data_IF_591030102287
#
_entry.id   IF_591030102287
#
_cell.length_a   1.000
_cell.length_b   1.000
_cell.length_c   1.000
_cell.angle_alpha   90.00
_cell.angle_beta   90.00
_cell.angle_gamma   90.00
#
_symmetry.space_group_name_H-M   'P 1'
#
loop_
_entity.id
_entity.type
_entity.pdbx_description
1 polymer ?
#
# COMPACT_ATOMS: atom_id res chain seq x y z
N UNK A 1 -52.54 -25.65 1.28
CA UNK A 1 -51.61 -24.24 1.36
C UNK A 1 -52.63 -23.03 1.41
N UNK A 2 -52.24 -22.23 2.33
CA UNK A 2 -52.79 -20.76 2.00
C UNK A 2 -51.86 -19.59 1.21
N UNK A 3 -52.51 -19.26 0.27
CA UNK A 3 -52.55 -18.19 -0.45
C UNK A 3 -52.50 -16.55 -0.14
N UNK A 4 -51.49 -15.64 -0.46
CA UNK A 4 -51.60 -14.12 -0.27
C UNK A 4 -51.60 -13.23 -1.58
N UNK A 5 -52.12 -12.67 -1.82
CA UNK A 5 -52.00 -11.20 -2.50
C UNK A 5 -50.15 -11.50 -3.22
N UNK A 6 -49.99 -11.02 -4.04
CA UNK A 6 -48.83 -9.90 -4.44
C UNK A 6 -48.20 -8.95 -3.97
N UNK A 7 -49.67 -7.91 -3.55
CA UNK A 7 -49.47 -6.70 -2.45
C UNK A 7 -49.00 -7.29 -0.99
N UNK A 8 -49.49 -8.25 -0.16
CA UNK A 8 -49.14 -8.30 0.71
C UNK A 8 -47.99 -9.10 0.80
N UNK A 9 -47.70 -10.30 -0.40
CA UNK A 9 -46.18 -10.45 -0.85
C UNK A 9 -45.49 -9.39 -0.26
N UNK A 10 -45.35 -8.48 -1.82
CA UNK A 10 -44.54 -6.98 -1.29
C UNK A 10 -44.25 -6.61 -0.23
N UNK A 11 -45.14 -6.41 0.78
CA UNK A 11 -45.51 -5.79 1.93
C UNK A 11 -44.86 -7.06 3.23
N UNK A 12 -44.53 -8.15 2.58
CA UNK A 12 -43.78 -9.18 3.92
C UNK A 12 -42.93 -9.37 3.77
N UNK A 13 -42.43 -9.29 2.32
CA UNK A 13 -41.08 -9.19 1.59
C UNK A 13 -39.54 -8.03 1.66
N UNK A 14 -40.46 -6.73 2.20
CA UNK A 14 -40.03 -5.42 2.16
C UNK A 14 -39.61 -4.95 0.89
N UNK A 15 -39.98 -5.51 -0.77
CA UNK A 15 -39.94 -4.90 -1.86
C UNK A 15 -41.48 -4.43 -2.64
N UNK A 16 -41.13 -4.07 -3.97
CA UNK A 16 -42.15 -3.74 -4.77
C UNK A 16 -43.04 -4.50 -5.34
N UNK A 17 -44.23 -4.38 -5.88
CA UNK A 17 -45.16 -5.43 -6.22
C UNK A 17 -44.43 -5.69 -7.73
N UNK A 18 -44.38 -4.94 -8.08
CA UNK A 18 -43.27 -5.11 -9.69
C UNK A 18 -42.64 -5.80 -9.58
N UNK A 19 -41.49 -5.98 -7.78
CA UNK A 19 -40.32 -7.15 -7.61
C UNK A 19 -41.06 -8.84 -7.47
N UNK A 20 -41.82 -8.54 -6.71
CA UNK A 20 -42.69 -10.08 -7.04
C UNK A 20 -43.16 -10.16 -7.98
N UNK A 21 -44.00 -9.70 -8.60
CA UNK A 21 -44.42 -10.19 -10.17
C UNK A 21 -43.04 -10.46 -11.06
N UNK A 22 -41.65 -9.67 -11.08
CA UNK A 22 -40.97 -10.27 -11.47
C UNK A 22 -40.09 -11.43 -11.03
N UNK A 23 -39.92 -11.94 -10.05
CA UNK A 23 -39.63 -13.19 -9.73
C UNK A 23 -40.54 -13.96 -9.83
N UNK A 24 -41.98 -14.33 -9.90
CA UNK A 24 -42.66 -14.75 -10.15
C UNK A 24 -42.45 -15.36 -11.76
N UNK A 25 -42.20 -14.52 -12.71
CA UNK A 25 -41.96 -14.81 -14.03
C UNK A 25 -40.59 -15.46 -14.10
N UNK A 26 -39.53 -15.17 -13.42
CA UNK A 26 -38.31 -15.90 -13.30
C UNK A 26 -38.55 -17.17 -13.01
N UNK A 27 -39.68 -17.36 -11.94
CA UNK A 27 -39.89 -19.09 -11.66
C UNK A 27 -39.23 -18.93 -10.15
N UNK A 28 -39.13 -17.72 -9.59
CA UNK A 28 -38.04 -17.88 -8.54
C UNK A 28 -38.76 -17.80 -6.92
N UNK A 29 -40.57 -17.77 -7.00
CA UNK A 29 -41.19 -17.93 -5.78
C UNK A 29 -41.95 -19.48 -6.03
N UNK A 30 -41.19 -20.61 -5.79
CA UNK A 30 -42.04 -21.70 -5.61
C UNK A 30 -43.07 -21.92 -5.34
N UNK A 31 -43.70 -22.90 -6.51
CA UNK A 31 -45.59 -22.71 -5.79
C UNK A 31 -46.41 -21.67 -6.24
N UNK A 32 -45.96 -20.22 -6.69
CA UNK A 32 -46.56 -19.12 -7.28
C UNK A 32 -47.53 -19.77 -8.44
N UNK A 33 -48.95 -19.60 -8.20
CA UNK A 33 -49.65 -19.78 -9.53
C UNK A 33 -50.23 -18.28 -10.02
N UNK A 34 -49.96 -18.61 -11.28
CA UNK A 34 -50.47 -17.50 -11.72
C UNK A 34 -52.06 -17.57 -12.04
N UNK A 35 -52.87 -16.61 -11.97
CA UNK A 35 -54.27 -16.44 -12.32
C UNK A 35 -54.79 -15.47 -12.89
N UNK A 36 -54.66 -15.83 -14.20
CA UNK A 36 -55.38 -14.42 -15.21
C UNK A 36 -54.40 -14.05 -15.49
N UNK A 37 -54.18 -12.62 -14.77
CA UNK A 37 -53.24 -10.84 -14.92
C UNK A 37 -52.48 -11.07 -13.77
N UNK A 38 -52.82 -11.81 -12.66
CA UNK A 38 -51.98 -11.54 -11.24
C UNK A 38 -51.83 -13.45 -10.96
N UNK A 39 -51.05 -12.72 -9.61
CA UNK A 39 -50.53 -14.01 -8.64
C UNK A 39 -50.95 -14.29 -7.31
N UNK A 40 -50.87 -15.40 -7.18
CA UNK A 40 -51.48 -16.29 -5.84
C UNK A 40 -50.32 -16.62 -5.46
N UNK A 41 -49.93 -15.87 -4.23
CA UNK A 41 -48.14 -16.21 -3.46
C UNK A 41 -48.40 -17.21 -2.44
N UNK A 42 -47.55 -18.35 -2.35
CA UNK A 42 -47.33 -19.03 -0.91
C UNK A 42 -47.33 -17.99 0.15
N UNK A 43 -48.26 -18.01 1.25
CA UNK A 43 -48.12 -17.46 2.45
C UNK A 43 -46.95 -17.50 3.25
N UNK A 44 -46.28 -18.44 3.04
CA UNK A 44 -44.55 -19.06 3.35
C UNK A 44 -43.35 -18.60 2.46
N UNK A 45 -43.73 -17.64 1.74
CA UNK A 45 -42.91 -17.45 0.78
C UNK A 45 -41.62 -16.81 1.72
N UNK A 46 -40.54 -17.06 1.49
CA UNK A 46 -39.07 -16.41 1.94
C UNK A 46 -38.59 -16.01 0.50
N UNK A 47 -37.64 -14.41 1.04
CA UNK A 47 -37.29 -13.72 0.03
C UNK A 47 -36.20 -14.45 -0.49
N UNK A 48 -36.29 -14.54 -1.89
CA UNK A 48 -35.14 -15.63 -2.94
C UNK A 48 -33.96 -14.60 -3.34
N UNK A 49 -33.08 -15.07 -2.00
CA UNK A 49 -31.39 -14.50 -2.61
C UNK A 49 -31.26 -13.88 -3.83
N UNK A 50 -30.79 -12.15 -4.00
CA UNK A 50 -30.91 -11.64 -5.00
C UNK A 50 -29.73 -12.29 -6.03
N UNK A 51 -29.92 -12.59 -7.15
CA UNK A 51 -28.76 -13.02 -8.25
C UNK A 51 -27.75 -12.60 -8.55
N UNK A 52 -27.80 -10.85 -8.61
CA UNK A 52 -26.03 -10.72 -8.79
C UNK A 52 -25.75 -11.01 -7.98
N UNK A 53 -25.52 -11.30 -6.53
CA UNK A 53 -24.37 -12.40 -5.66
C UNK A 53 -23.93 -13.64 -6.67
N UNK A 54 -24.53 -14.39 -7.66
CA UNK A 54 -24.32 -16.04 -7.80
C UNK A 54 -23.47 -15.79 -9.30
N UNK A 55 -23.72 -14.41 -9.73
CA UNK A 55 -22.98 -14.34 -11.20
C UNK A 55 -21.49 -13.70 -10.56
N UNK A 56 -21.01 -13.17 -9.54
CA UNK A 56 -19.92 -12.87 -9.37
C UNK A 56 -18.96 -13.97 -8.85
N UNK A 57 -19.90 -14.57 -7.88
CA UNK A 57 -19.07 -16.23 -7.44
C UNK A 57 -18.93 -17.15 -8.09
N UNK A 58 -19.52 -17.12 -9.46
CA UNK A 58 -19.25 -17.89 -10.60
C UNK A 58 -17.78 -17.48 -11.47
N UNK A 59 -18.25 -16.42 -11.72
CA UNK A 59 -16.81 -15.73 -12.36
C UNK A 59 -15.71 -15.44 -11.90
N UNK A 60 -15.31 -15.73 -10.51
CA UNK A 60 -14.50 -15.55 -9.53
C UNK A 60 -13.87 -17.12 -9.56
N UNK A 61 -14.54 -17.89 -9.75
CA UNK A 61 -13.82 -19.50 -9.42
C UNK A 61 -13.74 -19.88 -11.17
N UNK A 62 -14.42 -19.23 -12.15
CA UNK A 62 -13.81 -19.52 -13.20
C UNK A 62 -12.39 -19.15 -13.85
N UNK A 63 -12.41 -17.58 -13.02
CA UNK A 63 -11.13 -16.86 -13.07
C UNK A 63 -9.81 -17.45 -12.10
N UNK A 64 -10.28 -18.40 -10.94
CA UNK A 64 -9.46 -19.16 -10.25
C UNK A 64 -8.77 -20.31 -10.88
N UNK A 65 -10.03 -21.21 -11.39
CA UNK A 65 -9.70 -22.16 -12.34
C UNK A 65 -8.86 -21.78 -13.82
N UNK A 66 -8.65 -20.37 -14.13
CA UNK A 66 -7.58 -20.30 -15.72
C UNK A 66 -6.51 -19.96 -14.34
N UNK A 67 -6.60 -19.52 -13.30
CA UNK A 67 -4.93 -19.48 -12.49
C UNK A 67 -4.29 -20.85 -12.42
N UNK A 68 -5.24 -22.17 -12.49
CA UNK A 68 -4.87 -23.22 -12.11
C UNK A 68 -4.27 -23.73 -13.46
N UNK A 69 -4.49 -23.41 -14.44
CA UNK A 69 -3.97 -23.55 -15.86
C UNK A 69 -2.53 -23.09 -16.01
N UNK A 70 -2.60 -21.56 -15.48
CA UNK A 70 -1.37 -20.59 -15.23
C UNK A 70 -0.21 -21.93 -14.72
N UNK A 71 -0.59 -22.71 -13.79
CA UNK A 71 0.49 -23.87 -12.63
C UNK A 71 1.19 -24.79 -14.38
N UNK A 72 0.57 -24.89 -14.80
CA UNK A 72 1.02 -25.84 -16.12
C UNK A 72 1.44 -25.28 -17.41
N UNK A 73 1.63 -23.48 -17.31
CA UNK A 73 2.16 -22.77 -18.63
C UNK A 73 3.33 -22.05 -17.93
N UNK A 74 4.95 -23.20 -17.45
CA UNK A 74 5.75 -22.38 -17.00
C UNK A 74 6.11 -21.16 -17.90
N UNK A 75 5.85 -20.90 -18.92
CA UNK A 75 6.02 -19.17 -19.73
C UNK A 75 5.42 -18.27 -19.11
N UNK A 76 4.36 -18.80 -19.01
CA UNK A 76 3.32 -17.63 -18.27
C UNK A 76 3.37 -16.97 -17.20
N UNK A 77 4.24 -18.02 -16.16
CA UNK A 77 4.29 -17.71 -15.08
C UNK A 77 5.70 -16.90 -14.98
N UNK A 78 6.37 -17.40 -15.65
CA UNK A 78 8.14 -16.80 -15.77
C UNK A 78 7.46 -15.18 -16.31
N UNK A 79 6.81 -15.25 -17.66
CA UNK A 79 6.39 -13.20 -18.02
C UNK A 79 5.87 -12.82 -16.57
N UNK A 80 4.92 -13.42 -16.34
CA UNK A 80 4.19 -12.40 -14.55
C UNK A 80 5.66 -12.16 -13.90
N UNK A 81 6.51 -12.85 -13.22
CA UNK A 81 7.36 -12.67 -12.66
C UNK A 81 8.55 -11.59 -13.54
N UNK A 82 8.30 -11.79 -14.73
CA UNK A 82 9.64 -10.74 -15.59
C UNK A 82 9.05 -9.40 -15.54
N UNK A 83 7.29 -9.22 -15.88
CA UNK A 83 7.08 -8.00 -16.05
C UNK A 83 6.24 -7.59 -14.86
N UNK A 84 6.37 -8.21 -13.64
CA UNK A 84 6.05 -7.62 -12.45
C UNK A 84 6.01 -6.08 -12.03
N UNK A 85 5.54 -4.89 -11.73
CA UNK A 85 5.88 -4.14 -12.11
C UNK A 85 6.75 -3.57 -10.70
N UNK A 86 6.81 -4.42 -9.62
CA UNK A 86 8.28 -4.53 -8.02
C UNK A 86 9.42 -5.30 -8.71
N UNK A 87 9.66 -4.89 -8.00
CA UNK A 87 11.02 -5.64 -7.73
C UNK A 87 10.85 -7.35 -7.06
N UNK A 88 11.45 -8.60 -7.69
CA UNK A 88 11.44 -9.62 -7.63
C UNK A 88 12.72 -10.24 -7.65
N UNK A 89 13.07 -10.64 -6.01
CA UNK A 89 14.66 -11.61 -6.00
C UNK A 89 14.36 -13.03 -5.79
N UNK A 90 14.36 -14.17 -6.73
CA UNK A 90 14.35 -15.96 -6.10
C UNK A 90 15.36 -16.45 -5.93
N UNK A 91 15.19 -16.93 -4.96
CA UNK A 91 16.50 -17.84 -4.11
C UNK A 91 16.35 -19.33 -4.74
N UNK A 92 17.52 -20.01 -4.91
CA UNK A 92 17.43 -21.31 -4.43
C UNK A 92 17.29 -21.81 -2.95
N UNK A 93 16.94 -22.73 -2.47
CA UNK A 93 16.91 -23.40 -0.58
C UNK A 93 18.16 -23.33 -0.30
N UNK A 94 18.87 -22.76 -0.83
CA UNK A 94 20.45 -22.64 -0.33
C UNK A 94 20.85 -21.08 -0.26
N UNK A 95 19.93 -20.58 -0.79
CA UNK A 95 20.17 -19.22 -0.63
C UNK A 95 20.89 -18.34 -1.72
N UNK A 96 21.02 -19.34 -2.98
CA UNK A 96 21.62 -18.51 -4.51
C UNK A 96 20.44 -17.74 -4.52
N UNK A 97 20.95 -16.77 -5.13
CA UNK A 97 20.30 -15.53 -6.25
C UNK A 97 19.86 -16.15 -7.35
N UNK A 98 18.57 -16.97 -8.46
CA UNK A 98 18.76 -17.31 -9.41
C UNK A 98 17.97 -16.79 -10.47
N UNK A 99 17.07 -15.15 -10.03
CA UNK A 99 16.31 -14.72 -10.80
C UNK A 99 15.96 -13.35 -10.34
N UNK A 100 16.48 -12.09 -11.33
CA UNK A 100 15.83 -10.78 -11.25
C UNK A 100 15.14 -10.23 -11.97
N UNK A 101 13.74 -9.89 -11.88
CA UNK A 101 12.84 -9.62 -12.72
C UNK A 101 13.42 -7.79 -13.15
N UNK A 102 12.78 -7.50 -14.24
CA UNK A 102 12.85 -6.01 -14.90
C UNK A 102 12.78 -4.48 -14.27
N UNK A 103 11.86 -4.94 -12.99
CA UNK A 103 11.58 -3.75 -12.08
C UNK A 103 13.00 -3.91 -11.38
N UNK A 104 13.47 -5.12 -11.00
CA UNK A 104 14.99 -4.41 -10.12
C UNK A 104 15.95 -4.05 -10.71
N UNK A 105 16.10 -4.90 -12.17
CA UNK A 105 17.42 -4.46 -13.18
C UNK A 105 17.16 -2.94 -13.18
N UNK A 106 15.82 -1.77 -13.52
CA UNK A 106 15.37 -0.79 -13.57
C UNK A 106 15.90 0.08 -12.48
N UNK A 107 15.64 -0.37 -11.26
CA UNK A 107 16.03 0.35 -9.86
C UNK A 107 16.74 0.89 -9.71
N UNK A 108 17.81 -0.61 -10.19
CA UNK A 108 19.13 -0.45 -9.46
C UNK A 108 20.20 -0.62 -10.39
N UNK A 109 19.63 -0.43 -12.24
CA UNK A 109 20.36 -0.53 -13.06
C UNK A 109 21.84 -1.73 -13.26
N UNK A 110 21.32 -2.99 -12.57
CA UNK A 110 21.86 -3.68 -12.62
C UNK A 110 21.75 -4.54 -14.02
N UNK A 111 22.88 -5.26 -14.31
CA UNK A 111 23.00 -6.45 -15.53
C UNK A 111 22.39 -7.77 -14.81
N UNK A 112 22.15 -8.26 -15.79
CA UNK A 112 21.59 -9.86 -14.87
C UNK A 112 22.51 -10.57 -14.32
N UNK A 113 23.81 -10.44 -15.12
CA UNK A 113 25.05 -11.42 -14.94
C UNK A 113 25.84 -11.03 -13.86
N UNK A 114 25.63 -9.73 -13.34
CA UNK A 114 26.46 -9.53 -12.18
C UNK A 114 25.97 -9.96 -10.79
N UNK A 115 24.81 -10.59 -10.57
CA UNK A 115 24.11 -10.75 -9.48
C UNK A 115 23.58 -12.14 -9.51
N UNK A 116 23.03 -12.79 -10.50
CA UNK A 116 22.39 -14.37 -10.71
C UNK A 116 23.40 -15.31 -10.34
N UNK A 117 23.29 -15.99 -9.70
CA UNK A 117 24.22 -17.41 -9.08
C UNK A 117 25.65 -16.82 -8.50
N UNK A 118 26.06 -15.30 -8.37
CA UNK A 118 26.79 -15.17 -7.78
C UNK A 118 26.36 -14.70 -6.48
N UNK A 119 25.33 -14.29 -5.83
CA UNK A 119 25.28 -13.50 -4.64
C UNK A 119 24.06 -14.80 -4.01
N UNK A 120 24.98 -15.21 -2.89
CA UNK A 120 23.49 -15.48 -1.35
C UNK A 120 23.38 -14.95 -0.38
N UNK A 121 22.14 -14.95 -0.01
CA UNK A 121 21.47 -14.01 0.82
C UNK A 121 22.04 -14.99 1.99
N UNK A 122 22.09 -15.97 1.88
CA UNK A 122 22.60 -16.62 3.49
C UNK A 122 23.73 -16.78 3.78
N UNK A 123 24.80 -16.53 2.91
CA UNK A 123 26.34 -16.26 3.38
C UNK A 123 26.96 -15.16 3.06
N UNK A 124 25.72 -13.59 2.49
CA UNK A 124 26.85 -12.67 1.97
C UNK A 124 26.91 -11.50 3.14
N UNK A 125 28.05 -11.17 3.47
CA UNK A 125 28.05 -9.89 4.40
C UNK A 125 27.00 -8.98 4.23
N UNK A 126 26.89 -8.94 2.74
CA UNK A 126 25.78 -7.04 2.78
C UNK A 126 24.57 -7.35 3.87
N UNK A 127 24.09 -8.14 3.72
CA UNK A 127 23.38 -8.90 4.99
C UNK A 127 23.22 -8.37 6.29
N UNK A 128 24.20 -8.12 6.93
CA UNK A 128 24.51 -7.80 7.83
C UNK A 128 24.49 -6.32 7.83
N UNK A 129 24.83 -5.29 6.92
CA UNK A 129 24.42 -4.40 6.90
C UNK A 129 22.90 -3.64 7.09
N UNK A 130 22.28 -4.57 6.95
CA UNK A 130 20.33 -4.84 6.79
C UNK A 130 19.91 -4.47 7.71
N UNK A 131 20.41 -4.57 9.02
CA UNK A 131 19.77 -4.09 10.02
C UNK A 131 20.37 -5.23 10.95
N UNK A 132 20.07 -5.29 12.92
CA UNK A 132 19.96 -6.69 13.31
C UNK A 132 19.00 -6.92 13.35
N UNK A 133 18.89 -8.40 13.42
CA UNK A 133 17.87 -9.06 13.22
C UNK A 133 17.44 -9.57 11.99
N UNK A 134 17.60 -8.84 11.51
CA UNK A 134 17.37 -9.32 9.89
C UNK A 134 17.83 -10.36 8.67
N UNK A 135 18.85 -10.66 9.54
CA UNK A 135 19.62 -11.93 8.83
C UNK A 135 18.81 -13.22 9.39
N UNK A 136 18.73 -13.15 10.56
CA UNK A 136 17.79 -14.44 11.37
C UNK A 136 16.60 -14.26 10.73
N UNK A 137 15.75 -13.29 10.41
CA UNK A 137 14.34 -13.44 10.27
C UNK A 137 14.23 -13.76 8.50
N UNK A 138 15.51 -12.95 7.80
CA UNK A 138 15.86 -14.20 6.47
C UNK A 138 15.93 -15.95 6.70
N UNK A 139 16.52 -15.98 7.52
CA UNK A 139 16.91 -17.23 7.64
C UNK A 139 15.46 -18.09 8.09
N UNK A 140 14.82 -17.70 8.85
CA UNK A 140 13.44 -18.01 8.78
C UNK A 140 12.48 -18.72 7.80
N UNK A 141 12.48 -17.35 6.38
CA UNK A 141 12.05 -17.55 5.67
C UNK A 141 12.57 -18.96 4.59
N UNK A 142 13.59 -19.17 4.88
CA UNK A 142 14.08 -20.50 4.33
C UNK A 142 14.06 -22.17 4.96
N UNK A 143 13.55 -21.71 5.77
CA UNK A 143 13.10 -22.44 7.05
C UNK A 143 11.22 -23.08 6.76
N UNK A 144 11.05 -22.05 6.37
CA UNK A 144 8.86 -21.90 5.47
C UNK A 144 8.21 -20.92 6.13
N UNK A 145 8.84 -19.97 6.76
CA UNK A 145 8.07 -19.02 7.25
C UNK A 145 7.73 -18.11 6.26
N UNK A 146 6.81 -17.02 6.29
CA UNK A 146 6.44 -16.08 5.46
C UNK A 146 6.95 -14.75 6.15
N UNK A 147 7.88 -14.15 5.90
CA UNK A 147 8.75 -12.85 6.82
C UNK A 147 8.29 -11.91 6.03
N UNK A 148 7.81 -10.66 7.13
CA UNK A 148 7.69 -9.34 6.33
C UNK A 148 8.43 -8.18 6.98
N UNK A 149 9.03 -7.29 6.18
CA UNK A 149 9.79 -5.99 6.75
C UNK A 149 9.23 -5.09 6.18
N UNK A 150 8.88 -4.01 7.13
CA UNK A 150 7.62 -2.79 6.90
C UNK A 150 9.10 -1.64 7.23
N UNK A 151 9.18 -0.95 6.03
CA UNK A 151 9.92 -0.15 5.83
C UNK A 151 11.32 -0.05 6.32
N UNK A 152 12.15 -1.11 5.39
CA UNK A 152 13.61 -1.54 6.16
C UNK A 152 14.18 -0.41 5.52
N UNK A 153 15.35 0.42 5.88
CA UNK A 153 16.61 1.24 5.21
C UNK A 153 17.15 -0.28 4.58
N UNK A 154 17.57 0.01 3.42
CA UNK A 154 18.68 -0.63 2.59
C UNK A 154 20.04 -0.23 2.53
N UNK A 155 20.92 -0.56 2.29
CA UNK A 155 22.67 -0.74 2.85
C UNK A 155 22.67 0.14 1.05
N UNK A 156 22.10 1.25 0.57
CA UNK A 156 22.08 1.42 -0.63
C UNK A 156 23.64 1.70 -1.10
N UNK A 157 24.47 2.66 -0.04
CA UNK A 157 25.93 2.89 -0.56
C UNK A 157 26.84 1.63 -0.84
N UNK A 158 26.64 0.67 0.21
CA UNK A 158 27.47 -0.27 -0.03
C UNK A 158 27.06 -0.95 -1.26
N UNK A 159 26.06 -1.11 -1.52
CA UNK A 159 25.08 -2.07 -2.56
C UNK A 159 25.93 -1.15 -4.01
N UNK A 160 26.08 0.07 -3.99
CA UNK A 160 26.28 0.85 -5.40
C UNK A 160 27.96 0.89 -5.38
N UNK A 161 29.01 0.71 -3.98
CA UNK A 161 29.75 0.82 -4.16
C UNK A 161 30.41 -1.14 -4.71
N UNK A 162 29.66 -1.72 -4.04
CA UNK A 162 30.03 -3.04 -4.56
C UNK A 162 29.58 -3.79 -6.03
N UNK A 163 28.79 -3.09 -6.55
CA UNK A 163 28.69 -3.29 -7.77
C UNK A 163 28.87 -2.08 -8.78
N UNK A 164 29.80 -0.76 -8.65
CA UNK A 164 30.30 0.15 -9.46
C UNK A 164 29.19 0.62 -9.80
N UNK A 165 28.09 1.69 -9.37
CA UNK A 165 27.15 2.04 -9.75
C UNK A 165 26.88 3.20 -9.20
N UNK A 166 27.49 4.16 -10.14
CA UNK A 166 27.55 5.85 -9.32
C UNK A 166 26.65 6.27 -10.14
N UNK A 167 25.67 6.15 -11.22
CA UNK A 167 24.34 6.29 -11.89
C UNK A 167 23.05 5.88 -10.60
N UNK A 168 23.40 5.45 -9.57
CA UNK A 168 22.58 5.57 -9.04
C UNK A 168 21.94 6.66 -8.52
N UNK A 169 20.92 7.62 -8.99
CA UNK A 169 20.24 8.40 -8.32
C UNK A 169 19.73 8.86 -7.40
N UNK A 170 19.97 8.00 -6.16
CA UNK A 170 18.89 7.90 -5.06
C UNK A 170 20.20 7.30 -3.91
N UNK A 171 19.65 8.33 -2.08
CA UNK A 171 21.12 8.14 -1.21
C UNK A 171 20.41 7.05 -0.26
N UNK A 172 19.46 7.01 -0.11
CA UNK A 172 18.32 6.04 0.78
C UNK A 172 17.30 6.06 0.19
N UNK A 173 17.09 4.38 0.53
CA UNK A 173 15.54 3.74 -0.03
C UNK A 173 15.16 2.96 0.89
N UNK A 174 14.02 2.48 1.34
CA UNK A 174 12.95 2.17 2.04
C UNK A 174 12.36 1.09 1.66
N UNK A 175 12.06 -0.32 1.92
CA UNK A 175 11.28 -1.21 1.58
C UNK A 175 10.45 -2.01 2.10
N UNK A 176 9.03 -2.02 1.74
CA UNK A 176 8.64 -2.97 2.51
C UNK A 176 8.93 -4.53 2.20
N UNK A 177 9.59 -5.29 2.61
CA UNK A 177 9.69 -6.80 1.68
C UNK A 177 9.09 -7.97 2.54
N UNK A 178 8.20 -8.56 1.63
CA UNK A 178 7.63 -10.11 1.96
C UNK A 178 8.48 -11.26 0.92
N UNK A 179 8.92 -11.80 2.41
CA UNK A 179 9.80 -12.63 1.91
C UNK A 179 8.91 -14.40 1.98
N UNK A 180 8.85 -14.67 1.14
CA UNK A 180 8.01 -16.12 1.10
C UNK A 180 8.32 -17.50 0.34
N UNK A 181 8.13 -18.87 0.92
CA UNK A 181 8.68 -20.04 0.51
C UNK A 181 7.56 -19.98 -0.88
N UNK A 182 7.84 -21.34 -1.71
CA UNK A 182 7.06 -21.55 -2.94
C UNK A 182 8.00 -23.47 -2.76
N UNK A 183 6.84 -24.01 -2.24
CA UNK A 183 7.02 -25.26 -2.58
C UNK A 183 6.35 -25.87 -3.57
N UNK A 184 7.30 -27.36 -3.99
CA UNK A 184 6.97 -28.21 -5.29
C UNK A 184 5.56 -28.94 -4.89
N UNK A 185 5.23 -30.19 -5.63
CA UNK A 185 4.38 -30.83 -5.28
C UNK A 185 4.17 -31.70 -3.86
N UNK A 186 5.67 -32.25 -3.59
CA UNK A 186 6.06 -32.83 -2.61
C UNK A 186 6.07 -32.35 -1.15
N UNK A 187 5.76 -30.93 -1.10
CA UNK A 187 6.16 -30.16 0.13
C UNK A 187 7.39 -29.91 -0.08
N UNK A 188 8.56 -30.32 -0.56
CA UNK A 188 9.80 -29.49 -0.50
C UNK A 188 10.18 -28.24 -1.20
N UNK A 189 10.65 -27.20 -0.34
CA UNK A 189 10.81 -26.06 -0.86
C UNK A 189 11.86 -26.27 -1.58
N UNK A 190 11.28 -25.34 -2.66
CA UNK A 190 11.49 -25.17 -4.42
C UNK A 190 12.15 -23.66 -4.25
N UNK A 191 11.78 -22.73 -3.67
CA UNK A 191 12.59 -21.14 -3.81
C UNK A 191 11.96 -20.36 -2.59
N UNK A 192 12.75 -19.70 -2.37
CA UNK A 192 12.15 -18.66 -1.71
C UNK A 192 12.05 -16.77 -2.51
N UNK A 193 11.10 -16.46 -2.55
CA UNK A 193 10.73 -15.15 -2.99
C UNK A 193 10.89 -14.34 -2.32
N UNK A 194 11.76 -13.23 -2.10
CA UNK A 194 11.55 -11.74 -1.98
C UNK A 194 10.94 -10.44 -3.16
N UNK A 195 9.41 -10.02 -2.22
CA UNK A 195 9.03 -8.91 -3.21
C UNK A 195 9.33 -7.76 -2.57
N UNK A 196 9.47 -6.87 -2.96
CA UNK A 196 10.15 -5.51 -2.41
C UNK A 196 8.70 -4.67 -2.91
N UNK A 197 8.38 -3.77 -2.45
CA UNK A 197 8.15 -2.44 -2.48
C UNK A 197 8.45 -1.28 -2.00
N UNK A 198 8.45 -0.03 -2.81
CA UNK A 198 9.33 1.00 -2.66
C UNK A 198 8.36 1.89 -1.84
N UNK A 199 8.08 1.92 -0.28
CA UNK A 199 7.91 3.11 0.72
C UNK A 199 8.65 3.64 0.95
N UNK A 200 9.88 4.60 0.65
CA UNK A 200 10.53 5.49 0.60
C UNK A 200 11.45 5.84 -0.23
N UNK A 201 11.74 6.47 -0.93
CA UNK A 201 12.77 6.84 -2.15
C UNK A 201 13.37 8.66 -1.43
N UNK A 202 15.05 8.78 -1.51
CA UNK A 202 15.34 9.83 -0.98
C UNK A 202 15.99 10.16 -2.01
N UNK A 203 16.15 11.30 -2.79
CA UNK A 203 17.18 11.63 -3.51
C UNK A 203 17.71 12.91 -2.78
N UNK A 204 19.37 12.72 -2.76
CA UNK A 204 20.00 14.36 -2.19
C UNK A 204 20.65 13.81 -0.96
N UNK A 205 21.74 13.52 -0.76
CA UNK A 205 22.92 14.06 0.40
C UNK A 205 22.53 13.15 1.97
N UNK A 206 22.75 12.46 2.10
CA UNK A 206 22.26 11.69 3.75
C UNK A 206 21.28 12.34 4.40
N UNK A 207 22.48 13.46 4.81
CA UNK A 207 22.35 14.65 5.84
C UNK A 207 20.77 14.63 5.56
N UNK A 208 19.81 15.46 4.39
CA UNK A 208 18.66 16.43 4.01
C UNK A 208 17.83 15.21 4.13
N UNK A 209 17.81 13.95 3.97
CA UNK A 209 17.05 13.00 4.00
C UNK A 209 16.59 12.20 5.48
N UNK A 210 17.87 12.77 6.40
CA UNK A 210 17.77 12.65 7.72
C UNK A 210 17.20 13.61 8.45
N UNK A 211 17.28 14.97 8.07
CA UNK A 211 16.93 15.93 8.25
C UNK A 211 15.22 16.07 7.97
N UNK A 212 14.93 15.71 6.57
CA UNK A 212 13.41 15.31 6.79
C UNK A 212 12.89 14.78 7.12
N UNK A 213 13.50 13.32 7.50
CA UNK A 213 12.78 12.19 8.26
C UNK A 213 12.38 12.61 9.59
N UNK A 214 13.60 13.61 10.44
CA UNK A 214 13.19 14.02 11.68
C UNK A 214 12.36 14.69 11.96
N UNK A 215 12.17 15.96 10.62
CA UNK A 215 11.19 16.81 10.45
C UNK A 215 9.73 15.77 10.54
N UNK A 216 9.12 15.35 9.30
CA UNK A 216 8.48 14.54 9.36
C UNK A 216 7.83 13.57 10.99
N UNK A 217 9.09 13.05 11.45
CA UNK A 217 8.44 11.88 12.78
C UNK A 217 7.84 12.65 13.95
N UNK A 218 8.35 14.39 13.69
CA UNK A 218 8.34 15.31 14.96
C UNK A 218 7.42 16.71 14.58
N UNK A 219 6.82 16.17 13.36
CA UNK A 219 5.94 17.89 13.16
C UNK A 219 4.76 17.68 14.43
N UNK A 220 4.37 17.19 15.49
CA UNK A 220 3.45 17.33 16.20
C UNK A 220 3.97 18.66 16.80
N UNK A 221 5.10 18.20 17.54
CA UNK A 221 5.82 19.24 18.40
C UNK A 221 6.53 20.47 17.99
N UNK A 222 6.56 21.39 18.49
CA UNK A 222 7.35 22.61 18.43
C UNK A 222 8.84 22.41 17.53
N UNK A 223 8.92 23.01 16.27
CA UNK A 223 9.91 22.99 15.83
C UNK A 223 11.25 23.52 16.49
N UNK A 224 12.65 22.43 16.37
CA UNK A 224 13.64 22.59 16.64
C UNK A 224 14.39 22.68 15.69
N UNK A 225 15.38 23.30 15.33
CA UNK A 225 16.62 23.75 14.52
C UNK A 225 17.83 22.85 14.66
N UNK A 226 17.80 22.91 16.37
CA UNK A 226 19.18 22.29 17.10
C UNK A 226 19.36 20.95 16.65
N UNK A 227 18.19 20.62 17.44
CA UNK A 227 17.59 18.73 17.16
C UNK A 227 17.85 18.29 15.60
N UNK A 228 16.78 19.08 14.81
CA UNK A 228 17.05 18.67 13.67
C UNK A 228 17.94 18.41 12.75
N UNK A 229 19.22 19.56 13.00
CA UNK A 229 20.40 19.92 12.51
C UNK A 229 21.43 18.56 13.05
N UNK A 230 21.26 18.23 14.21
CA UNK A 230 21.96 17.05 14.86
C UNK A 230 21.31 15.81 14.47
N UNK A 231 19.99 15.86 14.42
CA UNK A 231 19.88 13.98 13.33
C UNK A 231 20.67 14.24 12.20
N UNK A 232 20.56 15.15 11.44
CA UNK A 232 21.35 15.22 10.12
C UNK A 232 22.83 15.43 10.01
N UNK A 233 23.50 15.10 11.52
CA UNK A 233 25.17 15.49 11.75
C UNK A 233 25.95 16.67 11.17
N UNK A 234 24.91 18.04 11.38
CA UNK A 234 25.22 18.86 10.85
C UNK A 234 25.49 19.91 11.50
N UNK A 235 26.20 21.07 11.31
CA UNK A 235 25.65 22.32 12.23
C UNK A 235 24.85 23.33 11.32
N UNK A 236 23.88 24.09 12.38
CA UNK A 236 22.33 23.89 12.29
C UNK A 236 23.06 25.62 11.00
N UNK A 237 23.92 26.29 10.53
CA UNK A 237 24.03 27.21 9.94
C UNK A 237 24.55 26.56 8.43
N UNK A 238 25.11 25.40 8.29
CA UNK A 238 25.41 24.54 7.24
C UNK A 238 24.23 23.76 6.61
N UNK A 239 23.64 22.99 7.82
CA UNK A 239 22.40 22.28 7.58
C UNK A 239 21.32 23.45 6.37
N UNK A 240 20.87 24.33 7.37
CA UNK A 240 19.74 25.39 6.53
C UNK A 240 20.36 25.76 5.25
N UNK A 241 21.56 25.88 5.15
CA UNK A 241 22.21 26.56 3.54
C UNK A 241 21.98 25.51 2.95
N UNK A 242 22.15 24.24 3.04
CA UNK A 242 22.03 23.19 2.31
C UNK A 242 20.66 22.38 1.81
N UNK A 243 19.90 22.07 3.14
CA UNK A 243 18.29 21.89 2.93
C UNK A 243 17.81 22.58 2.10
N UNK A 244 17.86 24.08 2.27
CA UNK A 244 17.53 24.94 1.25
C UNK A 244 17.94 24.95 -0.35
N UNK A 245 19.30 24.34 -0.32
CA UNK A 245 19.37 24.17 -1.52
C UNK A 245 19.00 23.30 -2.26
N UNK A 246 18.27 22.26 -1.46
CA UNK A 246 18.18 20.64 -2.16
C UNK A 246 16.56 20.29 -2.15
N UNK A 247 16.13 21.41 -1.10
CA UNK A 247 14.77 21.00 -1.27
C UNK A 247 13.41 22.52 -1.88
N UNK A 248 14.41 23.58 -2.12
CA UNK A 248 13.54 24.88 -2.33
C UNK A 248 13.35 25.82 -1.18
N UNK A 249 12.87 24.52 -0.03
CA UNK A 249 12.28 25.19 1.09
C UNK A 249 13.66 25.79 2.58
N UNK A 250 13.32 26.23 3.18
CA UNK A 250 14.59 26.37 4.47
C UNK A 250 13.33 25.03 5.49
N UNK A 251 14.52 24.38 6.36
CA UNK A 251 13.44 23.30 7.74
C UNK A 251 12.56 23.78 7.93
N UNK A 252 12.58 24.85 8.42
CA UNK A 252 11.74 25.63 9.09
C UNK A 252 9.85 26.05 8.22
N UNK A 253 10.33 26.01 6.81
CA UNK A 253 9.31 26.24 6.41
C UNK A 253 8.69 24.82 5.79
N UNK A 254 9.73 23.87 5.37
CA UNK A 254 9.32 22.29 5.26
C UNK A 254 8.54 21.91 6.03
N UNK A 255 8.68 21.87 7.56
CA UNK A 255 8.00 21.74 8.69
C UNK A 255 6.93 22.50 8.50
N UNK A 256 6.18 23.38 8.15
CA UNK A 256 4.87 24.48 7.81
C UNK A 256 4.18 23.77 7.02
N UNK A 257 4.61 23.23 6.13
CA UNK A 257 4.29 22.61 4.68
C UNK A 257 3.57 21.34 5.31
N UNK A 258 4.58 20.67 6.08
CA UNK A 258 3.84 19.66 6.63
C UNK A 258 2.82 19.64 7.89
N UNK A 259 2.72 20.77 8.14
CA UNK A 259 1.53 21.00 9.06
C UNK A 259 0.13 21.63 8.24
N UNK A 260 0.21 22.76 7.60
CA UNK A 260 -0.33 23.21 6.33
C UNK A 260 -1.04 22.06 5.76
N UNK A 261 -0.50 20.35 5.12
CA UNK A 261 -0.71 19.49 4.15
C UNK A 261 -1.57 18.76 5.60
N UNK A 262 -1.41 18.57 6.56
CA UNK A 262 -2.21 18.09 8.26
C UNK A 262 -3.30 18.51 8.10
N UNK A 263 -3.30 19.54 8.29
CA UNK A 263 -4.46 20.38 8.68
C UNK A 263 -5.57 20.27 7.57
N UNK A 264 -5.13 20.56 5.77
CA UNK A 264 -5.95 20.22 5.13
C UNK A 264 -6.94 18.65 5.02
N UNK A 265 -6.14 18.08 5.12
CA UNK A 265 -6.53 16.53 5.57
C UNK A 265 -7.46 16.61 7.01
N UNK A 266 -7.06 16.78 7.91
CA UNK A 266 -8.02 17.04 9.13
C UNK A 266 -9.55 17.64 8.81
N UNK A 267 -9.41 18.62 8.32
CA UNK A 267 -10.08 19.58 8.08
C UNK A 267 -11.67 19.23 7.29
N UNK A 268 -11.12 18.20 6.38
CA UNK A 268 -12.49 17.52 6.04
C UNK A 268 -13.41 16.16 7.05
N UNK A 269 -12.67 16.27 8.08
CA UNK A 269 -13.68 15.50 9.16
C UNK A 269 -14.19 16.74 9.55
N UNK A 270 -15.68 16.35 9.82
CA UNK A 270 -16.94 17.11 10.01
C UNK A 270 -17.30 17.08 11.41
N UNK A 271 -16.23 16.46 12.50
CA UNK A 271 -16.76 15.82 13.92
C UNK A 271 -15.76 16.63 14.64
N UNK A 272 -14.76 17.27 14.12
CA UNK A 272 -13.58 18.25 14.60
C UNK A 272 -13.92 19.85 14.44
N UNK A 273 -14.22 20.33 15.01
CA UNK A 273 -14.81 22.03 14.75
C UNK A 273 -12.77 22.96 14.77
N UNK A 274 -12.66 23.95 13.77
CA UNK A 274 -11.60 24.18 13.19
C UNK A 274 -10.98 24.70 14.30
N UNK A 275 -10.97 24.50 15.96
CA UNK A 275 -10.23 24.99 16.41
C UNK A 275 -9.50 23.73 16.95
N UNK A 276 -10.29 22.30 17.12
CA UNK A 276 -9.18 20.93 17.54
C UNK A 276 -8.85 20.56 16.43
N UNK A 277 -9.16 20.82 15.11
CA UNK A 277 -7.99 20.25 13.96
C UNK A 277 -6.39 21.35 14.32
N UNK A 278 -6.25 22.27 14.65
CA UNK A 278 -5.18 23.13 14.57
C UNK A 278 -4.81 22.31 15.66
N UNK A 279 -5.28 22.32 16.90
CA UNK A 279 -5.01 21.42 18.24
C UNK A 279 -4.40 19.83 17.89
N UNK A 280 -4.84 19.47 17.27
CA UNK A 280 -4.57 18.15 16.81
C UNK A 280 -2.83 18.27 16.36
N UNK A 281 -3.04 19.21 15.22
CA UNK A 281 -1.73 19.82 14.73
C UNK A 281 -0.85 20.17 15.65
N UNK A 282 -0.62 20.35 16.65
CA UNK A 282 0.25 21.05 17.54
C UNK A 282 0.36 22.11 17.13
N UNK A 283 -1.03 23.05 17.73
CA UNK A 283 -0.99 24.71 16.92
C UNK A 283 -1.97 25.54 17.39
N UNK A 284 -2.04 26.55 18.13
CA UNK A 284 -3.42 27.36 18.28
C UNK A 284 -4.21 28.12 16.99
N UNK A 285 -5.12 27.86 17.10
CA UNK A 285 -6.03 28.46 16.13
C UNK A 285 -6.21 30.03 16.25
N UNK A 286 -5.35 30.82 15.59
CA UNK A 286 -5.49 32.30 15.90
C UNK A 286 -5.56 33.19 14.18
N UNK A 287 -5.20 34.15 14.37
CA UNK A 287 -5.06 34.79 13.10
C UNK A 287 -3.97 35.22 12.42
N UNK A 288 -2.57 34.62 13.40
CA UNK A 288 -1.20 34.60 12.55
C UNK A 288 -1.61 32.91 11.68
N UNK A 289 -1.66 31.81 12.28
CA UNK A 289 -1.91 30.43 11.43
C UNK A 289 -2.78 30.56 10.53
N UNK A 290 -3.93 31.55 10.78
CA UNK A 290 -5.02 31.86 9.88
C UNK A 290 -4.41 33.07 8.42
N UNK A 291 -3.72 33.67 8.85
CA UNK A 291 -3.05 34.16 7.80
C UNK A 291 -1.66 33.18 6.91
N UNK A 292 -1.09 32.45 7.61
CA UNK A 292 -0.45 31.08 7.06
C UNK A 292 -0.94 30.32 6.00
N UNK A 293 -2.39 30.05 6.99
CA UNK A 293 -2.74 28.85 6.09
C UNK A 293 -3.28 29.28 4.64
N UNK A 294 -3.93 30.90 4.79
CA UNK A 294 -4.41 31.79 3.58
C UNK A 294 -3.62 32.02 2.49
N UNK A 295 -2.37 31.87 3.16
CA UNK A 295 -1.06 32.38 1.88
C UNK A 295 -0.91 31.09 1.27
N UNK A 296 -0.46 29.81 2.06
CA UNK A 296 -0.01 28.89 1.35
C UNK A 296 -0.83 28.02 0.44
N UNK A 297 -2.47 27.66 1.05
CA UNK A 297 -3.68 27.01 0.65
C UNK A 297 -4.46 27.99 -0.40
N UNK A 298 -4.65 29.44 -0.18
CA UNK A 298 -5.88 30.20 -1.34
C UNK A 298 -6.60 30.40 -0.74
N UNK A 299 -6.87 30.28 0.97
CA UNK A 299 -8.02 30.43 1.31
C UNK A 299 -8.47 30.55 2.68
N UNK A 300 -9.30 30.62 3.40
CA UNK A 300 -8.98 30.31 4.97
C UNK A 300 -9.28 28.79 5.25
N UNK A 301 -8.98 28.20 6.13
CA UNK A 301 -9.20 27.35 6.94
C UNK A 301 -11.02 27.14 6.46
N UNK A 302 -12.05 27.86 7.56
CA UNK A 302 -13.00 27.60 7.43
C UNK A 302 -13.59 27.42 5.86
N UNK A 303 -13.14 28.38 5.08
CA UNK A 303 -13.71 28.44 3.83
C UNK A 303 -12.97 26.92 2.97
N UNK A 304 -11.77 26.71 3.19
CA UNK A 304 -11.38 25.13 2.70
C UNK A 304 -11.99 24.60 3.31
N UNK A 305 -12.73 23.91 4.33
CA UNK A 305 -13.44 23.02 5.10
C UNK A 305 -14.74 23.17 3.95
N UNK A 306 -15.71 24.38 4.25
CA UNK A 306 -16.63 24.56 3.27
C UNK A 306 -17.06 23.69 1.52
N UNK A 307 -15.66 23.79 0.91
CA UNK A 307 -15.90 23.99 -0.48
C UNK A 307 -15.27 22.44 -0.79
N UNK A 308 -14.53 21.31 0.02
CA UNK A 308 -13.99 20.01 0.29
C UNK A 308 -15.19 19.09 1.09
N UNK A 309 -15.73 19.43 1.76
CA UNK A 309 -16.84 18.73 2.64
C UNK A 309 -18.08 18.79 1.75
#
# INVERSE_FOLDING_TARGET
MEYITVQQAAEKLGVTVRQVQNLCNKGRIQDAIRFNRSWAIPKDVEKPRDGRYKETVENQNNIIQSFRSIRENKEMLERIVEFFPYPIHVYTPDGTLILVNEACLKIFRFVKEDVIGKFNILQDSIIDKWGEGVKECILRSFQGETIQFSNLKMPIQDIIKRFDKEDICFDSIFQNITCFPIYNDNHQLSYVVNLFITSKLYQGKEEIINGKAYIENNWQVEFDIDATAKASGFSKAHFIKIFKAHTGFTPHEYYQEIKIKMIKEKLLDLNLSISQVFAECGMDYNSHYTKIFKSRVGTTPSKYRRHNS
#
